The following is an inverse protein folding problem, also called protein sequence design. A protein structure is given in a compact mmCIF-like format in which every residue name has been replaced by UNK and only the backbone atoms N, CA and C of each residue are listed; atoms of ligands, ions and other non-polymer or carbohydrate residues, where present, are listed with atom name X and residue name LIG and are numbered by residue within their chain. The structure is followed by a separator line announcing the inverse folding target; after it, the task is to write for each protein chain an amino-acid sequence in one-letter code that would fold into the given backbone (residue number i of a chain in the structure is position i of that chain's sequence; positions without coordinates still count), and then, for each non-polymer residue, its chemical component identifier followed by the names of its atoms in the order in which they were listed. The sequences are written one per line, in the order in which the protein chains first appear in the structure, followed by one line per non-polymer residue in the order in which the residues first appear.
data_IF_825295687134
#
_entry.id   IF_825295687134
#
_cell.length_a   1.000
_cell.length_b   1.000
_cell.length_c   1.000
_cell.angle_alpha   90.00
_cell.angle_beta   90.00
_cell.angle_gamma   90.00
#
_symmetry.space_group_name_H-M   'P 1'
#
loop_
_entity.id
_entity.type
_entity.pdbx_description
1 polymer ?
#
# COMPACT_ATOMS: atom_id res chain seq x y z
N UNK A 1 13.80 1.11 17.05
CA UNK A 1 14.78 0.73 16.29
C UNK A 1 14.65 2.37 15.30
N UNK A 2 13.77 2.86 15.27
CA UNK A 2 14.04 4.69 14.50
C UNK A 2 13.52 4.60 13.67
N UNK A 3 12.55 3.25 13.08
CA UNK A 3 11.55 3.38 11.77
C UNK A 3 10.56 4.38 11.95
N UNK A 4 10.19 4.67 10.86
CA UNK A 4 8.68 5.31 10.61
C UNK A 4 8.35 4.70 9.54
N UNK A 5 7.34 4.00 9.47
CA UNK A 5 6.33 3.27 8.75
C UNK A 5 5.16 3.94 7.91
N UNK A 6 4.76 4.34 6.91
CA UNK A 6 3.83 4.68 6.37
C UNK A 6 2.94 3.35 5.48
N UNK A 7 1.66 3.62 6.59
CA UNK A 7 0.93 2.15 5.82
C UNK A 7 -0.09 2.55 4.75
N UNK A 8 0.19 2.42 3.28
CA UNK A 8 -0.62 2.88 1.76
C UNK A 8 -0.42 4.37 1.87
N UNK A 9 -0.35 4.97 0.89
CA UNK A 9 0.04 6.71 0.41
C UNK A 9 -1.19 7.14 -0.43
N UNK A 10 -2.80 6.43 -0.47
CA UNK A 10 -3.34 7.22 -1.06
C UNK A 10 -4.02 7.38 -3.09
N UNK A 11 -4.00 7.91 -3.65
CA UNK A 11 -4.27 8.29 -4.84
C UNK A 11 -2.78 8.91 -5.44
N UNK A 12 -2.43 9.65 -4.93
CA UNK A 12 -1.12 10.84 -5.00
C UNK A 12 -2.27 12.14 -6.18
N UNK A 13 -1.14 12.56 -6.66
CA UNK A 13 -1.92 13.33 -7.71
C UNK A 13 -1.60 13.86 -8.93
N UNK A 14 -0.76 12.84 -9.42
CA UNK A 14 -0.17 12.63 -10.76
C UNK A 14 -0.93 11.97 -12.34
N UNK A 15 -2.06 11.49 -11.82
CA UNK A 15 -3.07 11.24 -12.96
C UNK A 15 -3.82 12.79 -13.26
N UNK A 16 -4.29 12.62 -14.33
CA UNK A 16 -4.77 13.73 -15.15
C UNK A 16 -6.45 14.14 -14.23
N UNK A 17 -7.00 15.55 -14.64
CA UNK A 17 -8.28 15.39 -14.09
C UNK A 17 -9.60 15.06 -14.51
N UNK A 18 -9.28 14.01 -15.34
CA UNK A 18 -10.48 13.04 -16.20
C UNK A 18 -10.63 12.19 -15.42
N UNK A 19 -9.11 11.44 -14.84
CA UNK A 19 -9.52 10.43 -13.45
C UNK A 19 -9.62 10.79 -12.39
N UNK A 20 -9.31 11.64 -11.75
CA UNK A 20 -9.62 12.55 -10.65
C UNK A 20 -11.07 12.64 -10.70
N UNK A 21 -12.09 13.12 -11.67
CA UNK A 21 -13.00 13.08 -11.72
C UNK A 21 -14.55 12.24 -11.51
N UNK A 22 -13.83 11.03 -11.93
CA UNK A 22 -14.46 9.86 -11.54
C UNK A 22 -14.42 9.65 -9.26
N UNK A 23 -13.14 10.21 -9.06
CA UNK A 23 -13.11 9.64 -7.28
C UNK A 23 -13.61 11.26 -6.72
N UNK A 24 -13.23 12.21 -7.33
CA UNK A 24 -14.17 13.47 -6.32
C UNK A 24 -13.37 13.86 -5.41
N UNK A 25 -11.73 13.15 -5.58
CA UNK A 25 -11.28 13.80 -4.56
C UNK A 25 -11.68 15.08 -3.66
N UNK A 26 -11.51 15.61 -2.48
CA UNK A 26 -12.16 16.82 -1.84
C UNK A 26 -11.14 16.94 -0.77
N UNK A 27 -10.52 18.62 -0.56
CA UNK A 27 -10.10 19.20 0.72
C UNK A 27 -8.55 19.08 0.40
N UNK A 28 -7.84 19.86 1.37
CA UNK A 28 -6.68 20.51 1.02
C UNK A 28 -5.38 19.56 1.45
N UNK A 29 -5.88 18.41 1.83
CA UNK A 29 -5.25 17.38 2.90
C UNK A 29 -4.32 16.90 2.10
N UNK A 30 -2.86 16.74 2.05
CA UNK A 30 -1.99 15.57 1.54
C UNK A 30 -0.74 14.65 2.03
N UNK A 31 -0.98 13.29 1.82
CA UNK A 31 0.29 12.82 3.01
C UNK A 31 1.53 13.73 2.92
N UNK A 32 2.33 14.48 2.43
CA UNK A 32 2.98 15.27 3.09
C UNK A 32 2.63 16.15 4.11
N UNK A 33 1.61 17.17 3.62
CA UNK A 33 0.61 18.04 4.41
C UNK A 33 0.31 17.64 6.19
N UNK A 34 -0.14 16.03 5.87
CA UNK A 34 -0.42 15.58 7.09
C UNK A 34 1.06 14.76 7.58
N UNK A 35 1.82 14.34 7.35
CA UNK A 35 3.38 13.73 7.83
C UNK A 35 3.79 15.47 8.39
N UNK A 36 4.06 16.17 7.85
CA UNK A 36 4.24 17.67 8.51
C UNK A 36 3.71 18.34 9.49
N UNK A 37 1.87 18.08 9.68
CA UNK A 37 1.59 18.61 10.87
C UNK A 37 1.90 17.69 12.19
N UNK A 38 1.70 16.40 11.89
CA UNK A 38 2.76 15.24 12.74
C UNK A 38 4.52 15.90 13.26
N UNK A 39 5.23 16.77 12.58
CA UNK A 39 6.24 16.89 12.94
C UNK A 39 7.52 15.89 11.93
N UNK A 40 6.33 15.56 11.14
CA UNK A 40 7.72 14.50 9.94
C UNK A 40 7.64 15.37 8.83
N UNK A 41 8.89 15.20 8.02
CA UNK A 41 9.17 15.00 6.07
C UNK A 41 8.54 13.59 5.63
N UNK A 42 8.72 14.05 4.48
CA UNK A 42 8.77 12.61 3.88
C UNK A 42 10.39 11.94 3.61
N UNK A 43 11.07 12.68 3.60
CA UNK A 43 12.03 12.25 4.32
C UNK A 43 12.74 11.54 5.50
N UNK A 44 11.85 11.55 6.20
CA UNK A 44 11.69 10.77 7.60
C UNK A 44 11.02 9.13 7.26
N UNK A 45 10.03 9.24 6.20
CA UNK A 45 9.73 7.97 5.68
C UNK A 45 10.84 6.59 5.53
N UNK A 46 10.55 5.91 6.78
CA UNK A 46 12.15 4.86 6.62
C UNK A 46 11.67 3.51 5.67
N UNK A 47 10.27 3.45 5.69
CA UNK A 47 9.32 2.27 5.04
C UNK A 47 7.96 2.66 4.48
N UNK A 48 7.83 2.17 3.55
CA UNK A 48 5.78 2.15 3.07
C UNK A 48 5.84 0.90 2.66
N UNK A 49 4.98 0.70 3.52
CA UNK A 49 3.97 -0.89 3.38
C UNK A 49 2.84 -0.08 2.86
N UNK A 50 2.96 -1.75 1.85
CA UNK A 50 1.90 -1.48 0.97
C UNK A 50 0.66 -2.31 0.63
N UNK A 51 -0.44 -2.24 1.52
CA UNK A 51 -1.56 -3.78 1.68
C UNK A 51 -1.39 -4.09 0.53
N UNK A 52 -1.47 -3.51 -0.74
CA UNK A 52 -1.62 -3.51 -1.75
C UNK A 52 -1.67 -2.89 -2.86
N UNK A 53 -1.88 -3.18 -4.19
CA UNK A 53 -0.97 -2.34 -5.30
C UNK A 53 -2.45 -1.59 -6.29
N UNK A 54 -3.50 -1.54 -5.76
CA UNK A 54 -4.55 -0.49 -6.21
C UNK A 54 -4.25 0.55 -6.33
N UNK A 55 -4.78 1.74 -7.33
CA UNK A 55 -4.06 2.70 -7.09
C UNK A 55 -4.40 3.85 -6.02
N UNK A 56 -5.81 3.27 -5.25
CA UNK A 56 -5.79 4.49 -4.25
C UNK A 56 -5.17 3.94 -3.16
N UNK A 57 -4.51 3.23 -2.75
CA UNK A 57 -3.29 2.49 -1.97
C UNK A 57 -1.81 2.77 -2.01
N UNK A 58 -2.03 2.77 -3.24
CA UNK A 58 -0.20 3.11 -3.77
C UNK A 58 0.20 4.41 -4.72
N UNK A 59 -0.71 5.13 -5.00
CA UNK A 59 -0.53 6.25 -5.83
C UNK A 59 0.20 7.39 -5.28
N UNK A 60 -0.05 7.16 -4.23
CA UNK A 60 1.21 8.27 -3.86
C UNK A 60 2.67 8.26 -3.07
N UNK A 61 2.76 6.58 -3.59
CA UNK A 61 4.33 6.02 -3.75
C UNK A 61 5.05 6.61 -4.65
N UNK A 62 4.27 7.06 -5.75
CA UNK A 62 5.34 8.11 -7.21
C UNK A 62 4.62 9.49 -7.67
N UNK A 63 5.68 10.11 -8.10
CA UNK A 63 5.36 11.23 -8.88
C UNK A 63 5.92 11.51 -10.20
N UNK A 64 5.22 12.18 -11.00
CA UNK A 64 6.41 13.27 -11.89
C UNK A 64 7.60 13.41 -11.24
N UNK A 65 8.42 13.28 -12.07
CA UNK A 65 10.01 13.68 -12.21
C UNK A 65 10.21 15.35 -12.43
N UNK A 66 10.91 16.35 -12.01
CA UNK A 66 11.05 17.18 -12.51
C UNK A 66 11.14 18.34 -13.91
N UNK A 67 11.92 16.94 -15.03
CA UNK A 67 11.22 16.78 -16.10
C UNK A 67 10.32 16.92 -16.65
N UNK A 68 9.45 15.73 -16.18
CA UNK A 68 8.03 15.69 -16.88
C UNK A 68 7.87 14.52 -17.61
N UNK A 69 8.62 14.20 -17.82
CA UNK A 69 9.06 12.80 -19.05
C UNK A 69 9.21 11.06 -18.67
N UNK A 70 8.77 11.16 -17.10
CA UNK A 70 8.77 10.06 -16.59
C UNK A 70 8.92 10.15 -14.49
N UNK A 71 8.60 9.11 -14.17
CA UNK A 71 8.34 8.95 -12.87
C UNK A 71 9.51 8.48 -12.01
N UNK A 72 9.25 9.20 -10.66
CA UNK A 72 10.25 8.73 -9.59
C UNK A 72 9.31 8.86 -7.84
N UNK A 73 9.77 7.91 -7.15
CA UNK A 73 9.46 7.81 -6.05
C UNK A 73 9.69 8.96 -5.26
N UNK A 74 7.98 9.08 -4.19
CA UNK A 74 7.64 10.45 -3.21
C UNK A 74 8.97 9.87 -2.63
N UNK A 75 9.01 8.73 -1.58
CA UNK A 75 9.61 8.61 -0.37
C UNK A 75 10.92 7.98 -0.91
N UNK A 76 12.19 9.15 -1.15
CA UNK A 76 13.33 8.42 -1.97
C UNK A 76 13.80 7.96 -1.27
N UNK A 77 14.02 7.91 0.75
CA UNK A 77 14.85 7.25 1.95
C UNK A 77 14.23 5.93 2.32
N UNK A 78 13.23 5.68 1.44
CA UNK A 78 12.21 4.10 2.36
C UNK A 78 12.72 3.40 1.36
N UNK A 79 12.35 2.07 2.07
CA UNK A 79 12.06 0.62 1.23
C UNK A 79 10.62 0.98 1.30
N UNK A 80 10.06 0.15 0.28
CA UNK A 80 9.09 -0.02 -0.49
C UNK A 80 8.34 -1.76 0.31
N UNK A 81 7.53 -1.87 0.37
CA UNK A 81 7.22 -3.40 0.65
C UNK A 81 6.26 -3.84 0.33
N UNK A 82 6.05 -4.80 -0.62
CA UNK A 82 4.96 -5.44 -1.00
C UNK A 82 5.03 -7.39 -1.00
N UNK A 83 3.82 -8.00 -1.37
CA UNK A 83 4.28 -9.65 -1.52
C UNK A 83 4.69 -9.60 -2.79
N UNK A 84 5.41 -10.85 -2.73
CA UNK A 84 6.18 -11.23 -4.27
C UNK A 84 4.74 -11.63 -5.28
N UNK A 85 3.89 -12.65 -5.14
CA UNK A 85 2.92 -13.09 -5.18
C UNK A 85 1.73 -11.35 -5.95
N UNK A 86 1.44 -10.90 -4.60
CA UNK A 86 0.65 -9.35 -5.17
C UNK A 86 1.61 -9.01 -6.45
N UNK A 87 3.13 -8.77 -6.30
CA UNK A 87 3.21 -8.32 -7.48
C UNK A 87 3.02 -8.97 -8.30
N UNK A 88 3.16 -9.76 -8.38
CA UNK A 88 3.14 -10.66 -9.90
C UNK A 88 1.61 -10.50 -10.55
N UNK A 89 0.90 -10.55 -9.37
CA UNK A 89 -0.57 -10.23 -10.10
C UNK A 89 -0.90 -8.90 -10.21
N UNK A 90 -0.53 -7.58 -9.46
CA UNK A 90 -0.75 -6.68 -10.01
C UNK A 90 0.04 -6.15 -11.16
N UNK A 91 1.38 -6.85 -11.98
CA UNK A 91 2.03 -6.54 -12.80
C UNK A 91 1.21 -7.66 -14.03
N UNK A 92 0.58 -8.61 -13.77
CA UNK A 92 -0.15 -9.04 -14.70
C UNK A 92 -1.50 -9.69 -14.33
N UNK A 93 -2.40 -8.40 -14.25
CA UNK A 93 -3.93 -8.54 -13.55
C UNK A 93 -4.81 -9.42 -14.32
N UNK A 94 -5.34 -9.85 -13.84
CA UNK A 94 -6.74 -10.45 -14.73
C UNK A 94 -7.76 -9.24 -15.17
N UNK A 95 -8.76 -8.96 -15.81
CA UNK A 95 -9.50 -8.56 -16.82
C UNK A 95 -10.57 -7.90 -15.61
N UNK A 96 -10.67 -8.60 -14.52
CA UNK A 96 -11.96 -7.45 -13.83
C UNK A 96 -10.73 -6.43 -12.80
N UNK A 97 -9.12 -6.83 -12.39
CA UNK A 97 -8.99 -6.04 -11.51
C UNK A 97 -8.06 -5.04 -12.65
N UNK A 98 -7.59 -5.29 -13.87
CA UNK A 98 -6.65 -4.63 -14.91
C UNK A 98 -7.00 -3.07 -14.42
N UNK A 99 -7.73 -2.37 -14.21
CA UNK A 99 -8.06 -1.05 -14.17
C UNK A 99 -7.37 -0.22 -12.99
N UNK A 100 -7.60 -1.35 -11.77
CA UNK A 100 -7.50 -0.71 -10.22
C UNK A 100 -5.70 -0.73 -10.19
N UNK A 101 -4.67 -1.90 -10.97
CA UNK A 101 -3.62 -1.47 -11.13
C UNK A 101 -2.66 -0.74 -12.64
N UNK A 102 -2.23 0.55 -11.97
CA UNK A 102 -1.83 1.14 -13.05
C UNK A 102 -0.35 1.40 -13.00
N UNK A 103 -0.40 0.96 -14.32
CA UNK A 103 2.04 0.64 -14.14
C UNK A 103 2.58 1.72 -13.71
N UNK A 104 2.29 2.70 -13.87
CA UNK A 104 3.02 4.40 -13.53
C UNK A 104 2.79 4.44 -11.79
N UNK A 105 1.92 3.59 -11.14
CA UNK A 105 1.98 3.41 -9.82
C UNK A 105 3.16 2.32 -9.20
N UNK A 106 3.25 1.25 -9.90
CA UNK A 106 3.97 0.56 -9.42
C UNK A 106 5.41 0.51 -9.84
N UNK A 107 5.38 0.40 -11.41
CA UNK A 107 7.20 0.08 -12.10
C UNK A 107 8.27 0.86 -11.73
N UNK A 108 7.60 1.95 -11.09
CA UNK A 108 9.20 3.00 -10.97
C UNK A 108 9.57 2.92 -9.58
N UNK A 109 8.85 2.27 -8.52
CA UNK A 109 9.34 1.92 -7.01
C UNK A 109 9.94 0.79 -7.41
N UNK A 110 9.70 -0.71 -8.50
CA UNK A 110 11.27 -1.49 -8.62
C UNK A 110 11.89 -1.19 -9.12
N UNK A 111 11.75 -0.21 -10.37
CA UNK A 111 13.06 0.35 -11.46
C UNK A 111 13.95 1.54 -10.10
N UNK A 112 13.51 2.20 -9.40
CA UNK A 112 14.48 2.62 -8.38
C UNK A 112 15.12 1.86 -7.12
N UNK A 113 14.83 0.30 -7.28
CA UNK A 113 15.50 -0.50 -6.31
C UNK A 113 15.43 -0.90 -5.13
N UNK A 114 13.94 0.30 -4.85
CA UNK A 114 13.86 0.59 -3.26
C UNK A 114 12.65 -0.63 -2.96
N UNK A 115 11.84 -1.47 -3.95
CA UNK A 115 10.89 -2.38 -3.72
C UNK A 115 11.95 -3.97 -3.01
N UNK A 116 11.47 -4.18 -1.53
CA UNK A 116 11.63 -5.47 -0.71
C UNK A 116 10.08 -6.38 -0.88
N UNK A 117 10.46 -7.42 -0.72
CA UNK A 117 9.04 -8.24 -0.81
C UNK A 117 9.42 -8.53 0.80
N UNK A 118 8.08 -9.13 1.11
CA UNK A 118 7.65 -9.46 3.02
C UNK A 118 7.44 -11.13 2.40
N UNK A 119 8.97 -12.00 3.07
CA UNK A 119 9.60 -13.16 2.40
C UNK A 119 8.51 -13.89 3.63
N UNK A 120 7.77 -14.91 3.25
CA UNK A 120 7.07 -15.68 3.58
C UNK A 120 6.56 -16.72 2.47
N UNK A 121 6.40 -17.62 2.55
CA UNK A 121 5.81 -18.82 1.85
C UNK A 121 4.60 -18.66 1.60
N UNK A 122 3.68 -18.60 0.52
CA UNK A 122 2.08 -19.17 0.84
C UNK A 122 2.05 -20.71 1.22
N UNK A 123 1.39 -21.05 2.31
CA UNK A 123 0.71 -22.05 2.90
C UNK A 123 -0.22 -22.25 1.81
N UNK A 124 -0.83 -23.29 1.79
CA UNK A 124 -2.24 -23.61 1.09
C UNK A 124 -3.34 -22.62 1.46
N UNK A 125 -3.82 -22.42 0.04
CA UNK A 125 -5.23 -21.46 -0.01
C UNK A 125 -5.94 -21.35 1.07
N UNK A 126 -6.41 -22.51 1.74
CA UNK A 126 -7.22 -22.43 3.37
C UNK A 126 -6.69 -22.11 4.49
N UNK A 127 -5.02 -21.71 4.84
CA UNK A 127 -4.48 -21.07 5.87
C UNK A 127 -4.10 -19.97 6.03
N UNK A 128 -4.57 -19.14 7.02
CA UNK A 128 -4.04 -17.38 6.85
C UNK A 128 -2.28 -17.89 7.21
N UNK A 129 -1.74 -17.30 6.19
CA UNK A 129 -0.54 -17.16 6.34
C UNK A 129 0.39 -16.37 6.80
N UNK A 130 1.14 -15.93 8.36
CA UNK A 130 1.54 -15.16 8.70
C UNK A 130 3.03 -14.80 8.95
N UNK A 131 3.86 -13.93 8.37
CA UNK A 131 5.01 -13.17 9.02
C UNK A 131 4.61 -12.72 9.89
N UNK A 132 5.69 -13.43 10.79
CA UNK A 132 5.76 -12.47 12.46
C UNK A 132 6.99 -11.75 12.51
N UNK A 133 7.04 -10.59 13.26
CA UNK A 133 8.07 -9.76 12.99
C UNK A 133 8.98 -9.07 11.74
N UNK A 134 7.96 -8.97 10.95
CA UNK A 134 8.49 -8.11 9.57
C UNK A 134 9.45 -7.40 10.47
N UNK A 135 8.88 -6.39 11.15
CA UNK A 135 9.47 -5.39 12.41
C UNK A 135 9.28 -5.58 13.49
N UNK A 136 9.67 -5.05 14.75
CA UNK A 136 9.84 -5.56 16.36
C UNK A 136 8.24 -5.21 16.52
N UNK A 137 7.54 -5.98 16.73
CA UNK A 137 6.11 -5.61 17.01
C UNK A 137 4.79 -5.42 16.10
N UNK A 138 5.53 -5.80 14.69
CA UNK A 138 4.76 -5.66 13.14
C UNK A 138 4.82 -6.77 13.14
N UNK A 139 3.49 -7.81 12.67
CA UNK A 139 3.67 -8.72 11.82
C UNK A 139 2.32 -8.12 10.71
N UNK A 140 2.35 -9.33 9.82
CA UNK A 140 1.84 -9.53 8.20
C UNK A 140 0.93 -10.71 8.32
N UNK A 141 -0.61 -10.04 8.47
CA UNK A 141 -1.57 -11.45 7.57
C UNK A 141 -1.29 -11.58 6.38
N UNK A 142 -1.20 -12.50 5.89
CA UNK A 142 -1.49 -12.66 4.09
C UNK A 142 -2.97 -12.99 4.19
N UNK A 143 -3.63 -12.55 3.46
CA UNK A 143 -5.41 -12.45 2.75
C UNK A 143 -5.77 -12.65 1.48
N UNK A 144 -6.27 -13.64 1.07
CA UNK A 144 -6.91 -13.28 -0.48
C UNK A 144 -8.56 -12.79 -0.57
N UNK A 145 -9.27 -12.19 -1.55
CA UNK A 145 -10.54 -11.85 -1.32
C UNK A 145 -10.45 -10.72 -2.35
N UNK A 146 -10.48 -9.20 -1.76
CA UNK A 146 -10.65 -8.19 -2.19
C UNK A 146 -9.56 -8.04 -4.01
N UNK A 147 -7.92 -8.29 -3.07
CA UNK A 147 -7.34 -8.96 -4.43
C UNK A 147 -6.86 -9.82 -3.87
N UNK A 148 -5.64 -10.77 -5.02
CA UNK A 148 -4.55 -11.85 -4.13
C UNK A 148 -3.45 -11.17 -3.94
N UNK A 149 -3.35 -11.83 -2.55
CA UNK A 149 -1.89 -12.07 -1.68
C UNK A 149 -1.52 -10.59 -1.09
N UNK A 150 -3.42 -10.12 -0.39
CA UNK A 150 -3.04 -8.76 0.13
C UNK A 150 -2.35 -8.65 2.01
N UNK A 151 -1.67 -8.04 2.16
CA UNK A 151 -1.06 -7.40 3.30
C UNK A 151 -1.59 -7.09 4.48
N UNK A 152 -2.35 -7.67 5.68
CA UNK A 152 -2.73 -6.80 6.63
C UNK A 152 -1.86 -6.36 7.50
N UNK A 153 -1.16 -5.62 7.78
CA UNK A 153 -0.34 -5.41 9.03
C UNK A 153 -1.17 -5.32 10.51
N UNK A 154 -0.49 -6.26 11.19
CA UNK A 154 -1.09 -6.41 12.82
C UNK A 154 0.40 -5.39 13.81
N UNK A 155 -0.01 -4.87 14.44
CA UNK A 155 0.70 -4.12 15.33
C UNK A 155 0.47 -4.47 16.71
N UNK A 156 1.56 -4.76 17.80
CA UNK A 156 1.25 -4.71 18.42
C UNK A 156 1.35 -3.36 19.11
N UNK A 157 0.53 -3.31 19.75
CA UNK A 157 0.58 -1.78 21.07
C UNK A 157 -0.60 -1.51 22.17
N UNK A 158 0.46 -1.64 23.65
CA UNK A 158 -0.07 -1.50 24.64
C UNK A 158 -1.16 -2.37 25.00
N UNK A 159 -0.29 -3.48 24.91
CA UNK A 159 -1.40 -4.63 25.23
C UNK A 159 -2.51 -5.35 24.33
N UNK A 160 -2.52 -4.65 23.16
CA UNK A 160 -3.30 -5.08 22.19
C UNK A 160 -2.45 -4.90 20.93
N UNK A 161 -3.48 -5.80 20.18
CA UNK A 161 -3.28 -5.90 18.53
C UNK A 161 -4.09 -4.74 17.66
N UNK A 162 -3.53 -3.97 17.36
CA UNK A 162 -4.39 -3.23 15.84
C UNK A 162 -3.77 -3.30 14.60
N UNK A 163 -5.29 -3.92 13.85
CA UNK A 163 -4.84 -4.51 12.75
C UNK A 163 -5.87 -3.56 11.84
N UNK A 164 -4.74 -2.98 10.65
CA UNK A 164 -5.23 -1.82 9.97
C UNK A 164 -5.98 -3.08 8.75
N UNK A 165 -7.45 -3.44 8.30
CA UNK A 165 -8.13 -4.06 7.37
C UNK A 165 -7.86 -4.04 6.00
N UNK A 166 -7.67 -2.53 5.43
CA UNK A 166 -7.29 -2.51 4.36
C UNK A 166 -8.66 -2.70 3.45
N UNK A 167 -8.77 -2.92 2.30
CA UNK A 167 -10.03 -3.33 1.49
C UNK A 167 -10.54 -4.70 2.01
N UNK A 168 -9.89 -5.70 2.40
CA UNK A 168 -10.35 -6.56 3.21
C UNK A 168 -12.32 -7.01 3.66
N UNK A 169 -12.04 -5.42 4.51
CA UNK A 169 -12.93 -5.02 5.54
C UNK A 169 -12.76 -3.25 5.17
N UNK A 170 -13.56 -2.92 4.29
CA UNK A 170 -13.20 -1.16 4.06
C UNK A 170 -14.09 -0.31 5.37
N UNK A 171 -15.28 -1.01 5.65
CA UNK A 171 -16.07 -0.21 6.57
C UNK A 171 -16.62 -1.02 7.70
N UNK A 172 -17.12 -0.68 8.80
CA UNK A 172 -17.91 -1.09 9.55
C UNK A 172 -19.26 -1.84 9.06
N UNK A 173 -19.94 -1.60 8.15
CA UNK A 173 -21.25 -1.65 7.51
C UNK A 173 -20.26 -3.41 6.13
N UNK A 174 -19.16 -3.58 6.31
CA UNK A 174 -18.62 -4.69 5.60
C UNK A 174 -18.55 -5.97 6.61
N UNK A 175 -18.76 -5.84 7.88
CA UNK A 175 -18.57 -6.89 9.03
C UNK A 175 -19.30 -7.93 8.46
N UNK A 176 -21.54 -7.56 8.12
CA UNK A 176 -22.15 -8.83 8.35
C UNK A 176 -21.40 -9.82 6.86
N UNK A 177 -21.71 -10.75 6.85
CA UNK A 177 -20.92 -12.12 6.25
C UNK A 177 -21.83 -11.70 4.31
N UNK A 178 -22.78 -11.12 4.17
CA UNK A 178 -23.42 -10.64 3.17
C UNK A 178 -22.73 -9.41 2.37
N UNK A 179 -21.90 -8.58 3.30
CA UNK A 179 -21.23 -7.87 2.70
C UNK A 179 -19.73 -7.56 2.60
N UNK A 180 -18.86 -9.04 3.05
CA UNK A 180 -17.25 -9.59 3.15
C UNK A 180 -17.19 -9.36 1.45
N UNK A 181 -16.24 -9.16 1.20
CA UNK A 181 -15.06 -8.49 -0.01
C UNK A 181 -14.25 -9.63 -0.23
#
# INVERSE_FOLDING_TARGET
DGRLILIDNGLGDKQDQKFFSHYEPHGDATVASSLKKHGFDQDDITDVFLTHLHFDHCGGSVKWNSARDGYEPVFTKATYWSHRFHWEWATKPNAREKASFLKENILPIQESGQLKFVDFDRKDEAENTYAKELFPGFDVLLVNGHTDAMMLPHLRYKGRTLVYMADLMPSVHHIPLAWVH
#
